data_IF_387728072416
#
_entry.id   IF_387728072416
#
_cell.length_a   1.000
_cell.length_b   1.000
_cell.length_c   1.000
_cell.angle_alpha   90.00
_cell.angle_beta   90.00
_cell.angle_gamma   90.00
#
_symmetry.space_group_name_H-M   'P 1'
#
loop_
_entity.id
_entity.type
_entity.pdbx_description
1 polymer ?
#
# COMPACT_ATOMS: atom_id res chain seq x y z
N UNK A 1 -17.94 -18.99 30.70
CA UNK A 1 -17.25 -19.72 29.11
C UNK A 1 -16.22 -20.10 29.18
N UNK A 2 -15.50 -21.08 29.31
CA UNK A 2 -13.73 -21.07 28.98
C UNK A 2 -14.02 -21.00 26.90
N UNK A 3 -12.86 -20.14 27.09
CA UNK A 3 -12.26 -19.73 25.57
C UNK A 3 -12.16 -21.27 25.13
N UNK A 4 -12.62 -22.04 23.73
CA UNK A 4 -12.27 -22.60 23.16
C UNK A 4 -10.58 -22.41 22.57
N UNK A 5 -9.67 -22.81 22.65
CA UNK A 5 -8.17 -22.95 22.14
C UNK A 5 -8.80 -23.69 20.86
N UNK A 6 -8.87 -22.44 19.29
CA UNK A 6 -8.40 -22.51 18.34
C UNK A 6 -7.24 -23.44 18.20
N UNK A 7 -7.54 -24.96 17.58
CA UNK A 7 -6.04 -25.72 17.25
C UNK A 7 -6.30 -25.79 15.95
N UNK A 8 -4.80 -24.93 15.75
CA UNK A 8 -4.37 -24.60 14.11
C UNK A 8 -5.39 -25.69 13.31
N UNK A 9 -5.69 -25.60 12.03
CA UNK A 9 -5.87 -26.61 11.54
C UNK A 9 -5.28 -26.26 10.40
N UNK A 10 -3.91 -27.30 10.09
CA UNK A 10 -3.32 -27.11 8.55
C UNK A 10 -3.86 -27.04 7.12
N UNK A 11 -3.60 -25.95 6.81
CA UNK A 11 -4.13 -25.72 5.33
C UNK A 11 -3.03 -26.02 4.54
N UNK A 12 -3.10 -26.39 3.23
CA UNK A 12 -2.14 -26.20 2.47
C UNK A 12 -1.13 -25.32 2.16
N UNK A 13 0.09 -25.70 1.49
CA UNK A 13 1.41 -24.23 1.69
C UNK A 13 0.35 -23.90 0.62
N UNK A 14 0.74 -22.41 1.19
CA UNK A 14 0.78 -20.97 -0.36
C UNK A 14 2.08 -20.92 -1.16
N UNK A 15 2.04 -21.53 -2.38
CA UNK A 15 3.49 -21.56 -3.18
C UNK A 15 3.45 -20.39 -4.04
N UNK A 16 4.42 -19.62 -3.70
CA UNK A 16 4.67 -18.55 -4.56
C UNK A 16 4.72 -18.84 -6.27
N UNK A 17 4.40 -17.85 -6.90
CA UNK A 17 4.05 -18.22 -8.44
C UNK A 17 5.71 -18.58 -9.00
N UNK A 18 5.42 -19.59 -9.73
CA UNK A 18 6.47 -20.64 -10.03
C UNK A 18 7.79 -20.89 -9.46
N UNK A 19 7.29 -20.97 -8.45
CA UNK A 19 8.43 -21.67 -6.96
C UNK A 19 9.58 -21.31 -6.93
N UNK A 20 9.68 -19.88 -6.87
CA UNK A 20 11.39 -19.37 -7.25
C UNK A 20 11.96 -19.60 -5.84
N UNK A 21 12.59 -19.77 -5.24
CA UNK A 21 13.42 -19.80 -3.81
C UNK A 21 14.04 -18.56 -3.66
N UNK A 22 14.62 -17.62 -4.10
CA UNK A 22 15.03 -16.55 -4.24
C UNK A 22 13.93 -15.29 -4.22
N UNK A 23 12.61 -15.38 -4.05
CA UNK A 23 11.45 -14.23 -4.39
C UNK A 23 11.47 -13.49 -2.67
N UNK A 24 12.28 -13.90 -2.06
CA UNK A 24 11.42 -13.12 -0.35
C UNK A 24 10.15 -13.41 -0.32
N UNK A 25 9.34 -14.32 -0.81
CA UNK A 25 7.83 -14.39 -0.59
C UNK A 25 6.88 -14.10 0.87
N UNK A 26 6.55 -13.52 1.33
CA UNK A 26 5.93 -13.33 2.34
C UNK A 26 6.51 -12.14 3.01
N UNK A 27 7.33 -11.42 2.70
CA UNK A 27 8.14 -9.96 3.21
C UNK A 27 6.97 -8.94 3.64
N UNK A 28 6.06 -9.03 2.66
CA UNK A 28 4.86 -8.30 2.97
C UNK A 28 3.66 -9.08 2.94
N UNK A 29 2.84 -8.80 4.05
CA UNK A 29 1.32 -9.72 3.91
C UNK A 29 0.56 -8.71 4.69
N UNK A 30 -0.76 -8.98 3.80
CA UNK A 30 -2.22 -8.46 4.28
C UNK A 30 -3.38 -9.40 4.76
N UNK A 31 -4.38 -9.01 5.19
CA UNK A 31 -5.33 -9.95 5.20
C UNK A 31 -6.38 -8.81 5.57
N UNK A 32 -7.77 -9.29 4.93
CA UNK A 32 -9.21 -8.82 5.17
C UNK A 32 -9.18 -8.87 6.28
N UNK A 33 -10.28 -8.09 6.83
CA UNK A 33 -10.60 -8.48 8.33
C UNK A 33 -11.79 -9.57 8.02
N UNK A 34 -12.12 -10.08 7.53
CA UNK A 34 -12.95 -11.29 7.40
C UNK A 34 -12.10 -12.56 7.49
N UNK A 35 -11.00 -12.26 7.04
CA UNK A 35 -10.13 -13.40 6.89
C UNK A 35 -10.09 -14.12 5.24
N UNK A 36 -10.35 -13.27 4.35
CA UNK A 36 -10.75 -14.23 3.41
C UNK A 36 -10.13 -13.93 2.10
N UNK A 37 -9.69 -12.84 2.14
CA UNK A 37 -8.20 -12.39 0.95
C UNK A 37 -6.51 -11.93 1.35
N UNK A 38 -6.33 -12.43 1.10
CA UNK A 38 -4.78 -12.62 1.86
C UNK A 38 -3.72 -12.35 0.33
N UNK A 39 -3.43 -11.35 0.63
CA UNK A 39 -2.03 -10.37 -0.40
C UNK A 39 -0.73 -10.61 0.10
N UNK A 40 0.25 -11.02 -0.83
CA UNK A 40 1.66 -11.90 -0.37
C UNK A 40 2.72 -10.87 -1.23
N UNK A 41 3.43 -10.29 -0.61
CA UNK A 41 4.55 -9.36 -1.46
C UNK A 41 5.70 -10.67 -1.63
N UNK A 42 6.27 -10.81 -2.77
CA UNK A 42 7.69 -11.44 -3.21
C UNK A 42 8.26 -10.37 -3.87
N UNK A 43 9.28 -9.42 -3.06
CA UNK A 43 10.12 -8.03 -3.81
C UNK A 43 11.35 -8.66 -4.49
N UNK A 44 12.02 -10.06 -4.24
CA UNK A 44 13.26 -10.21 -4.62
C UNK A 44 13.04 -10.91 -6.01
N UNK A 45 11.72 -11.77 -6.35
CA UNK A 45 11.32 -12.54 -7.69
C UNK A 45 11.80 -12.01 -8.53
N UNK A 46 12.94 -12.76 -9.43
CA UNK A 46 13.27 -12.09 -11.16
C UNK A 46 13.62 -11.26 -10.78
N UNK A 47 15.19 -11.52 -10.61
CA UNK A 47 16.16 -10.03 -10.54
C UNK A 47 15.76 -9.43 -9.78
N UNK A 48 15.12 -9.14 -8.97
CA UNK A 48 13.85 -8.02 -7.97
C UNK A 48 12.82 -7.39 -8.53
N UNK A 49 12.64 -7.80 -9.79
CA UNK A 49 11.44 -7.26 -10.42
C UNK A 49 10.03 -7.40 -9.40
N UNK A 50 10.00 -7.93 -8.24
CA UNK A 50 9.13 -8.39 -7.79
C UNK A 50 7.77 -8.91 -8.09
N UNK A 51 7.27 -9.35 -7.44
CA UNK A 51 6.03 -9.62 -7.66
C UNK A 51 4.92 -10.12 -6.24
N UNK A 52 3.13 -9.59 -6.50
CA UNK A 52 2.28 -9.80 -5.49
C UNK A 52 1.31 -11.03 -5.88
N UNK A 53 1.18 -11.64 -5.13
CA UNK A 53 0.33 -13.08 -5.45
C UNK A 53 -1.19 -12.79 -4.41
N UNK A 54 -1.87 -12.51 -4.66
CA UNK A 54 -3.30 -12.75 -4.23
C UNK A 54 -4.36 -13.75 -3.69
N UNK A 55 -4.49 -14.87 -2.43
CA UNK A 55 -5.60 -15.55 -2.24
C UNK A 55 -6.51 -15.42 -1.97
N UNK A 56 -7.66 -16.26 -2.56
CA UNK A 56 -8.61 -16.08 -1.75
C UNK A 56 -9.11 -17.71 -1.32
N UNK A 57 -9.73 -17.56 0.08
CA UNK A 57 -10.15 -18.61 0.47
C UNK A 57 -11.55 -19.35 0.35
N UNK A 58 -11.51 -20.63 -0.29
CA UNK A 58 -12.80 -21.30 -0.49
C UNK A 58 -12.84 -21.96 0.58
N UNK A 59 -13.52 -21.89 1.22
CA UNK A 59 -15.06 -22.40 2.28
C UNK A 59 -14.86 -23.72 2.08
N UNK A 60 -15.73 -23.68 0.71
CA UNK A 60 -16.31 -25.46 0.41
C UNK A 60 -14.81 -26.30 0.20
N UNK A 61 -13.57 -25.93 0.21
CA UNK A 61 -12.53 -26.54 0.08
C UNK A 61 -11.57 -26.92 1.30
N UNK A 62 -11.90 -25.71 2.26
CA UNK A 62 -11.42 -25.63 3.31
C UNK A 62 -9.55 -24.53 2.88
N UNK A 63 -9.09 -24.40 2.26
CA UNK A 63 -8.29 -24.15 1.31
C UNK A 63 -7.69 -22.77 0.71
N UNK A 64 -6.45 -22.35 0.32
CA UNK A 64 -6.37 -20.84 -0.16
C UNK A 64 -6.14 -21.12 -1.53
N UNK A 65 -6.64 -20.30 -2.57
CA UNK A 65 -6.65 -20.76 -4.23
C UNK A 65 -6.04 -19.47 -4.57
N UNK A 66 -5.63 -18.92 -5.47
CA UNK A 66 -4.84 -18.13 -6.48
C UNK A 66 -6.06 -17.01 -6.86
N UNK A 67 -6.07 -16.14 -6.27
CA UNK A 67 -7.36 -15.12 -7.11
C UNK A 67 -6.11 -14.21 -8.20
N UNK A 68 -5.43 -13.82 -7.85
CA UNK A 68 -4.50 -13.12 -8.92
C UNK A 68 -2.96 -12.75 -8.81
N UNK A 69 -2.47 -12.92 -9.84
CA UNK A 69 -0.97 -12.90 -9.61
C UNK A 69 -0.75 -11.08 -10.34
N UNK A 70 0.19 -10.22 -9.51
CA UNK A 70 0.63 -9.39 -10.29
C UNK A 70 2.28 -9.75 -10.52
N UNK A 71 3.21 -9.06 -11.58
CA UNK A 71 4.44 -9.46 -11.95
C UNK A 71 4.79 -8.03 -11.43
N UNK A 72 6.24 -7.71 -11.42
CA UNK A 72 6.93 -6.62 -11.72
C UNK A 72 7.64 -6.41 -13.12
N UNK A 73 7.57 -5.36 -13.96
CA UNK A 73 8.19 -5.07 -15.41
C UNK A 73 9.56 -4.64 -15.54
N UNK A 74 9.85 -4.32 -14.33
CA UNK A 74 11.79 -3.90 -14.61
C UNK A 74 12.43 -4.10 -13.41
N UNK A 75 14.08 -4.71 -13.66
CA UNK A 75 14.75 -5.24 -13.10
C UNK A 75 15.06 -4.12 -12.01
N UNK A 76 14.67 -4.75 -10.78
CA UNK A 76 15.34 -3.88 -9.50
C UNK A 76 14.23 -3.44 -9.29
N UNK A 77 12.74 -3.20 -9.58
CA UNK A 77 11.22 -2.50 -9.53
C UNK A 77 10.95 -2.51 -7.69
N UNK A 78 11.76 -3.69 -7.21
CA UNK A 78 11.07 -4.49 -5.95
C UNK A 78 9.35 -4.21 -5.60
N UNK A 79 8.23 -4.70 -6.51
CA UNK A 79 6.98 -4.87 -6.77
C UNK A 79 6.81 -5.80 -5.74
N UNK A 80 5.41 -5.23 -4.62
CA UNK A 80 5.79 -6.38 -3.69
C UNK A 80 6.31 -6.17 -2.24
N UNK A 81 7.18 -4.98 -1.81
CA UNK A 81 7.61 -4.56 -0.99
C UNK A 81 6.90 -4.24 0.53
N UNK A 82 5.94 -3.77 -0.19
CA UNK A 82 4.54 -3.85 1.12
C UNK A 82 3.54 -3.95 0.15
N UNK A 83 2.53 -4.40 0.80
CA UNK A 83 1.24 -4.37 0.19
C UNK A 83 0.19 -4.21 1.35
N UNK A 84 -1.16 -3.90 0.96
CA UNK A 84 -2.17 -3.59 1.77
C UNK A 84 -3.76 -3.44 1.17
N UNK A 85 -4.93 -4.37 1.78
CA UNK A 85 -6.05 -4.42 1.43
C UNK A 85 -6.60 -3.31 2.27
N UNK A 86 -7.93 -3.32 1.80
CA UNK A 86 -9.08 -2.65 2.12
C UNK A 86 -9.73 -3.58 3.28
N UNK A 87 -10.30 -3.07 4.45
CA UNK A 87 -11.25 -4.62 5.14
C UNK A 87 -11.66 -5.22 4.72
N UNK A 88 -12.55 -5.06 3.34
CA UNK A 88 -13.30 -5.95 2.31
C UNK A 88 -12.64 -6.83 1.71
N UNK A 89 -11.10 -6.32 1.78
CA UNK A 89 -10.21 -7.02 0.25
C UNK A 89 -10.10 -6.26 -0.81
N UNK A 90 -11.28 -5.59 -1.16
CA UNK A 90 -12.29 -5.13 -2.85
C UNK A 90 -10.60 -4.06 -3.09
N UNK A 91 -9.65 -3.44 -1.81
CA UNK A 91 -8.65 -2.16 -2.86
C UNK A 91 -7.59 -2.89 -2.39
N UNK A 92 -6.04 -2.95 -3.27
CA UNK A 92 -5.24 -3.26 -2.89
C UNK A 92 -4.27 -2.47 -3.25
N UNK A 93 -3.33 -1.97 -2.28
CA UNK A 93 -2.22 -1.17 -2.66
C UNK A 93 -0.90 -1.57 -2.85
N UNK A 94 0.12 -1.86 -3.40
CA UNK A 94 1.13 -2.96 -3.76
C UNK A 94 2.26 -1.41 -4.37
N UNK A 95 3.36 -1.66 -3.63
CA UNK A 95 4.44 -0.90 -3.52
C UNK A 95 5.43 -1.63 -4.09
N UNK A 96 6.33 -0.24 -4.72
CA UNK A 96 7.84 -1.10 -4.99
C UNK A 96 8.74 0.24 -4.80
N UNK A 97 10.25 0.23 -3.92
CA UNK A 97 10.79 0.92 -4.22
C UNK A 97 11.73 1.60 -5.09
N UNK A 98 12.00 1.13 -6.36
CA UNK A 98 13.01 1.54 -7.21
C UNK A 98 12.42 1.67 -8.61
N UNK A 99 11.33 1.50 -9.03
CA UNK A 99 11.39 1.73 -10.33
C UNK A 99 11.50 2.47 -11.21
N UNK A 100 11.79 2.72 -12.45
CA UNK A 100 11.89 3.89 -13.26
C UNK A 100 10.57 4.50 -13.19
N UNK A 101 10.74 5.71 -13.10
CA UNK A 101 9.94 7.05 -13.43
C UNK A 101 9.51 7.24 -15.03
N UNK A 102 8.81 7.17 -15.84
CA UNK A 102 8.64 7.38 -17.17
C UNK A 102 7.92 8.88 -17.48
N UNK A 103 8.42 9.44 -16.25
CA UNK A 103 7.66 11.00 -16.57
C UNK A 103 9.36 11.79 -16.08
N UNK A 104 10.36 11.07 -15.34
CA UNK A 104 11.33 11.83 -15.15
C UNK A 104 12.19 10.92 -15.35
N UNK A 105 12.86 10.67 -16.85
CA UNK A 105 14.45 9.90 -16.92
C UNK A 105 15.21 10.56 -16.40
N UNK A 106 16.10 9.30 -16.07
CA UNK A 106 17.75 9.74 -15.29
C UNK A 106 17.21 10.01 -13.91
N UNK A 107 16.13 10.30 -13.33
CA UNK A 107 15.78 10.26 -11.94
C UNK A 107 15.97 9.13 -11.50
N UNK A 108 16.67 8.28 -10.23
CA UNK A 108 16.15 7.33 -9.55
C UNK A 108 15.92 7.37 -8.30
N UNK A 109 15.30 6.08 -7.88
CA UNK A 109 14.60 6.01 -6.25
C UNK A 109 13.33 6.31 -6.20
N UNK A 110 12.70 7.14 -6.66
CA UNK A 110 11.32 7.32 -6.94
C UNK A 110 10.41 6.61 -5.72
N UNK A 111 10.25 5.33 -5.74
CA UNK A 111 9.52 4.80 -5.30
C UNK A 111 7.82 4.72 -5.75
N UNK A 112 7.21 3.70 -5.97
CA UNK A 112 5.68 4.02 -5.93
C UNK A 112 4.86 3.02 -5.34
N UNK A 113 3.11 3.62 -5.36
CA UNK A 113 2.54 2.96 -4.80
C UNK A 113 1.26 2.54 -6.30
N UNK A 114 1.36 1.37 -6.35
CA UNK A 114 0.08 1.39 -7.37
C UNK A 114 -1.46 1.01 -6.72
N UNK A 115 -2.39 1.14 -6.89
CA UNK A 115 -3.33 0.95 -6.31
C UNK A 115 -4.39 0.50 -7.55
N UNK A 116 -5.26 -1.02 -7.03
CA UNK A 116 -6.49 -1.94 -7.10
C UNK A 116 -7.55 -2.05 -6.76
N UNK A 117 -8.37 -2.15 -7.59
CA UNK A 117 -10.37 -2.30 -7.18
C UNK A 117 -10.50 -4.19 -7.67
N UNK A 118 -10.98 -4.80 -7.00
CA UNK A 118 -11.49 -5.68 -7.74
C UNK A 118 -12.87 -5.46 -8.61
N UNK A 119 -13.07 -6.01 -9.19
CA UNK A 119 -14.10 -5.73 -10.42
C UNK A 119 -14.52 -7.29 -10.13
N UNK A 120 -15.87 -7.57 -9.47
CA UNK A 120 -16.72 -8.68 -9.25
C UNK A 120 -17.31 -9.09 -10.13
N UNK A 121 -17.61 -8.16 -11.47
CA UNK A 121 -18.04 -8.56 -12.79
C UNK A 121 -17.11 -9.13 -13.29
N UNK A 122 -15.86 -8.71 -13.65
CA UNK A 122 -14.82 -9.16 -14.55
C UNK A 122 -13.88 -10.09 -13.65
N UNK A 123 -14.11 -10.33 -12.09
CA UNK A 123 -13.65 -11.82 -11.42
C UNK A 123 -11.93 -11.11 -11.78
N UNK A 124 -11.93 -10.14 -11.69
CA UNK A 124 -10.09 -9.67 -11.33
C UNK A 124 -10.13 -7.95 -10.77
N UNK A 125 -8.68 -7.83 -10.26
CA UNK A 125 -8.43 -6.83 -10.20
C UNK A 125 -7.78 -5.66 -11.47
N UNK A 126 -8.56 -4.32 -11.20
CA UNK A 126 -7.67 -3.75 -11.90
C UNK A 126 -7.41 -2.33 -11.74
N UNK A 127 -6.43 -1.57 -11.82
CA UNK A 127 -5.91 -0.19 -11.69
C UNK A 127 -6.92 0.39 -11.19
N UNK A 128 -7.00 0.96 -10.00
CA UNK A 128 -7.92 1.84 -9.55
C UNK A 128 -6.98 3.28 -9.45
N UNK A 129 -6.92 4.16 -10.75
CA UNK A 129 -6.53 5.20 -10.84
C UNK A 129 -4.61 5.44 -11.49
N UNK A 130 -4.47 6.19 -11.20
CA UNK A 130 -2.80 6.29 -11.57
C UNK A 130 -1.76 5.94 -11.07
N UNK A 131 -0.53 5.44 -11.08
CA UNK A 131 0.38 5.10 -10.51
C UNK A 131 0.93 6.60 -9.85
N UNK A 132 0.93 6.24 -8.04
CA UNK A 132 1.53 7.46 -7.36
C UNK A 132 3.18 6.93 -7.49
N UNK A 133 3.66 8.39 -7.99
CA UNK A 133 5.37 8.35 -8.03
C UNK A 133 5.71 9.13 -6.83
N UNK A 134 6.73 8.33 -5.99
CA UNK A 134 7.46 9.52 -5.14
C UNK A 134 8.57 10.62 -6.31
N UNK A 135 9.05 11.66 -5.05
CA UNK A 135 10.34 12.21 -6.13
C UNK A 135 11.73 11.64 -6.11
N UNK A 136 12.67 12.31 -6.90
CA UNK A 136 14.19 11.70 -7.09
C UNK A 136 14.47 11.26 -5.67
N UNK A 137 14.48 10.35 -5.05
CA UNK A 137 15.27 10.06 -3.77
C UNK A 137 14.23 9.72 -2.36
N UNK A 138 13.05 9.59 -3.11
CA UNK A 138 11.89 9.89 -1.96
C UNK A 138 11.67 8.28 -1.53
N UNK A 139 11.75 7.58 -2.52
CA UNK A 139 11.37 6.05 -2.37
C UNK A 139 9.88 5.97 -1.35
N UNK A 140 9.32 6.51 -1.85
CA UNK A 140 7.67 6.16 -1.62
C UNK A 140 7.27 4.60 -1.48
N UNK A 141 6.30 4.57 -0.50
CA UNK A 141 6.44 3.41 -0.02
C UNK A 141 7.76 2.07 0.67
N UNK A 142 8.16 2.72 0.69
CA UNK A 142 9.42 1.75 1.52
C UNK A 142 9.85 1.19 2.66
N UNK A 143 8.73 2.54 3.25
CA UNK A 143 8.81 1.78 4.94
C UNK A 143 7.41 1.45 5.52
N UNK A 144 6.29 1.81 5.12
CA UNK A 144 4.67 1.53 5.40
C UNK A 144 4.07 1.77 4.30
N UNK A 145 3.42 0.93 3.77
CA UNK A 145 2.06 1.18 2.74
C UNK A 145 0.37 0.90 3.36
N UNK A 146 -0.07 1.68 3.79
CA UNK A 146 -1.40 1.28 4.57
C UNK A 146 -2.83 1.77 3.84
N UNK A 147 -3.98 0.87 4.03
CA UNK A 147 -5.15 1.78 3.54
C UNK A 147 -5.88 1.54 4.66
N UNK A 148 -7.35 2.92 4.84
CA UNK A 148 -8.46 3.31 5.50
C UNK A 148 -9.66 1.59 5.37
N UNK A 149 -9.94 1.69 6.13
CA UNK A 149 -10.79 0.32 6.11
C UNK A 149 -11.94 0.35 4.54
N UNK A 150 -12.02 1.45 4.26
CA UNK A 150 -12.94 1.82 2.82
C UNK A 150 -11.95 1.71 1.67
N UNK A 151 -11.26 1.43 1.66
CA UNK A 151 -9.39 1.83 1.04
C UNK A 151 -9.56 2.75 0.42
N UNK A 152 -10.19 4.40 0.92
CA UNK A 152 -10.63 5.60 0.35
C UNK A 152 -8.91 6.59 0.62
N UNK A 153 -8.84 6.11 1.71
CA UNK A 153 -7.42 6.83 2.51
C UNK A 153 -6.26 5.83 2.28
N UNK A 154 -5.18 6.21 1.70
CA UNK A 154 -3.94 5.68 1.40
C UNK A 154 -2.30 6.19 2.15
N UNK A 155 -1.77 5.21 3.05
CA UNK A 155 -1.08 6.38 3.78
C UNK A 155 0.49 5.72 3.11
N UNK A 156 1.44 6.77 2.76
CA UNK A 156 2.95 6.26 2.80
C UNK A 156 3.67 6.64 4.04
N UNK A 157 4.83 5.60 4.53
CA UNK A 157 6.00 6.05 4.64
C UNK A 157 6.89 5.60 3.82
N UNK A 158 7.77 6.47 3.71
CA UNK A 158 8.96 6.87 2.73
C UNK A 158 10.35 7.18 4.03
N UNK A 159 11.23 5.80 3.98
CA UNK A 159 12.11 5.97 4.58
C UNK A 159 12.96 4.60 3.83
N UNK A 160 14.17 4.53 3.24
CA UNK A 160 14.89 3.66 2.91
C UNK A 160 16.09 4.07 2.61
N UNK A 161 16.71 2.58 3.07
CA UNK A 161 18.47 2.52 3.30
C UNK A 161 19.47 3.42 3.86
N UNK A 162 19.28 4.31 4.59
CA UNK A 162 20.20 5.29 5.19
C UNK A 162 20.55 6.54 3.84
N UNK A 163 18.94 6.39 2.72
CA UNK A 163 19.51 7.21 1.64
C UNK A 163 19.77 9.11 2.90
N UNK A 164 19.96 9.92 2.51
CA UNK A 164 20.04 11.29 3.51
C UNK A 164 18.88 12.39 2.94
N UNK A 165 17.86 11.76 2.05
CA UNK A 165 16.58 12.39 2.21
C UNK A 165 16.09 12.37 3.14
N UNK A 166 14.95 13.34 3.15
CA UNK A 166 13.87 14.35 4.07
C UNK A 166 13.49 12.65 4.54
N UNK A 167 12.62 11.79 5.74
CA UNK A 167 11.66 11.09 5.92
C UNK A 167 10.39 12.05 6.27
N UNK A 168 9.30 11.15 5.34
CA UNK A 168 8.15 11.58 5.84
C UNK A 168 7.06 9.94 5.26
N UNK A 169 5.89 11.37 6.02
CA UNK A 169 4.82 10.16 5.69
C UNK A 169 3.74 10.88 5.24
N UNK A 170 3.56 10.61 4.02
CA UNK A 170 2.56 10.82 2.65
C UNK A 170 1.30 10.37 2.79
N UNK A 171 -0.05 11.02 2.75
CA UNK A 171 -1.05 10.45 2.93
C UNK A 171 -1.80 11.19 1.51
N UNK A 172 -2.83 10.52 0.89
CA UNK A 172 -3.29 10.38 -0.08
C UNK A 172 -5.09 9.91 -0.54
N UNK A 173 -5.99 10.55 -0.79
CA UNK A 173 -7.59 10.23 -0.64
C UNK A 173 -7.85 10.23 -2.28
N UNK A 174 -8.48 9.24 -2.19
CA UNK A 174 -8.92 8.75 -3.64
C UNK A 174 -10.06 9.80 -4.07
N UNK A 175 -10.58 10.53 -5.02
CA UNK A 175 -10.87 11.67 -5.05
C UNK A 175 -12.60 11.13 -6.01
N UNK A 176 -12.49 9.34 -6.46
CA UNK A 176 -13.50 9.16 -7.38
C UNK A 176 -12.59 8.65 -8.63
N UNK A 177 -11.52 9.33 -8.77
CA UNK A 177 -10.93 9.11 -10.38
C UNK A 177 -9.36 8.46 -9.61
N UNK A 178 -8.69 9.34 -9.20
CA UNK A 178 -7.16 9.12 -8.39
C UNK A 178 -6.86 9.23 -7.11
N UNK A 179 -6.02 8.76 -6.15
CA UNK A 179 -5.60 8.92 -5.15
C UNK A 179 -4.46 10.21 -5.40
N UNK A 180 -4.86 11.68 -4.27
CA UNK A 180 -4.27 12.73 -4.73
C UNK A 180 -4.02 13.11 -2.68
N UNK A 181 -2.89 13.85 -2.87
CA UNK A 181 -2.52 14.06 -1.48
C UNK A 181 -3.12 14.56 -0.67
N UNK A 182 -3.15 14.29 0.41
CA UNK A 182 -4.15 14.64 1.45
C UNK A 182 -3.89 14.88 2.74
N UNK A 183 -3.37 16.44 2.38
CA UNK A 183 -2.81 17.50 3.60
C UNK A 183 -1.87 17.56 3.15
N UNK A 184 -1.24 18.29 4.82
CA UNK A 184 0.26 18.49 4.74
C UNK A 184 1.47 16.91 5.02
N UNK A 185 2.36 16.97 4.32
CA UNK A 185 3.25 16.17 4.56
C UNK A 185 3.60 16.26 5.77
N UNK A 186 3.58 15.18 6.72
CA UNK A 186 4.48 15.01 8.32
C UNK A 186 6.02 14.72 8.14
N UNK A 187 6.85 15.50 8.18
CA UNK A 187 8.09 15.25 8.61
C UNK A 187 8.35 14.28 9.99
N UNK A 188 9.53 14.14 9.61
CA UNK A 188 9.98 13.43 10.45
C UNK A 188 11.70 12.68 10.85
N UNK A 189 12.28 12.45 11.55
CA UNK A 189 13.87 12.76 11.60
C UNK A 189 13.75 10.74 11.54
N UNK A 190 13.23 9.96 11.32
CA UNK A 190 13.55 8.66 11.30
C UNK A 190 12.05 7.69 11.35
N UNK A 191 11.88 6.71 10.90
CA UNK A 191 10.37 6.14 10.61
C UNK A 191 10.87 5.02 10.94
N UNK A 192 10.54 3.98 11.97
CA UNK A 192 10.08 2.68 11.88
C UNK A 192 8.84 2.08 11.37
N UNK A 193 7.97 2.55 11.16
CA UNK A 193 6.44 2.62 10.89
C UNK A 193 5.27 3.49 10.69
N UNK A 194 4.56 3.69 10.10
CA UNK A 194 3.58 4.34 10.27
C UNK A 194 2.46 3.44 9.50
N UNK A 195 1.00 3.99 10.29
CA UNK A 195 -0.24 3.41 10.31
C UNK A 195 -1.13 4.58 10.11
N UNK A 196 -2.56 4.19 9.72
CA UNK A 196 -3.95 4.79 9.47
C UNK A 196 -5.18 4.17 10.63
N UNK A 197 -5.98 4.58 10.83
CA UNK A 197 -7.17 4.35 11.61
C UNK A 197 -7.85 3.79 9.71
N UNK A 198 -8.68 2.92 10.69
CA UNK A 198 -10.01 2.09 9.56
C UNK A 198 -10.83 3.44 8.89
N UNK A 199 -10.91 4.52 9.43
CA UNK A 199 -12.20 5.88 8.91
C UNK A 199 -11.07 6.38 8.04
N UNK A 200 -9.99 6.64 8.31
CA UNK A 200 -8.99 7.18 7.49
C UNK A 200 -8.54 8.27 8.28
N UNK A 201 -9.04 8.89 9.62
CA UNK A 201 -9.01 10.15 10.29
C UNK A 201 -8.19 10.43 10.85
N UNK A 202 -6.82 9.55 11.12
CA UNK A 202 -5.85 9.05 12.00
C UNK A 202 -4.34 8.53 11.65
N UNK A 203 -3.61 9.23 11.88
CA UNK A 203 -2.35 8.65 11.12
C UNK A 203 -1.37 8.44 12.61
N UNK A 204 -0.77 7.30 12.58
CA UNK A 204 0.27 7.01 13.80
C UNK A 204 1.21 7.10 13.30
N UNK A 205 2.65 7.94 13.20
CA UNK A 205 3.88 7.47 12.76
C UNK A 205 4.85 6.56 13.99
N UNK A 206 6.06 5.91 14.35
CA UNK A 206 6.81 5.67 15.26
C UNK A 206 7.85 5.88 14.40
N UNK A 207 9.09 6.66 15.00
CA UNK A 207 10.19 6.87 14.91
C UNK A 207 11.32 6.02 15.18
N UNK A 208 12.65 6.00 14.66
CA UNK A 208 13.94 4.64 15.21
C UNK A 208 13.82 5.46 16.89
N UNK A 209 13.13 6.28 17.60
CA UNK A 209 13.88 6.40 19.11
C UNK A 209 12.33 6.85 19.79
N UNK A 210 12.36 5.15 19.92
CA UNK A 210 10.39 4.81 20.44
C UNK A 210 9.52 5.92 20.32
N UNK A 211 9.19 6.27 19.76
CA UNK A 211 8.19 7.33 20.11
C UNK A 211 7.04 7.87 18.97
N UNK A 212 6.34 7.58 19.41
CA UNK A 212 5.02 7.96 18.44
C UNK A 212 4.41 9.27 18.69
N UNK A 213 3.91 9.28 17.04
CA UNK A 213 3.62 10.42 17.15
C UNK A 213 1.94 10.72 16.42
N UNK A 214 0.97 11.15 17.20
CA UNK A 214 -0.55 10.82 16.73
C UNK A 214 -0.62 11.92 15.47
N UNK A 215 -1.14 12.23 14.64
CA UNK A 215 -1.51 13.26 14.10
C UNK A 215 -3.30 13.09 13.52
N UNK A 216 -3.82 13.83 13.42
CA UNK A 216 -5.18 13.74 12.52
C UNK A 216 -5.20 13.93 11.21
N UNK A 217 -5.93 13.24 10.65
CA UNK A 217 -5.57 13.34 9.09
C UNK A 217 -6.57 14.79 9.03
N UNK A 218 -6.07 15.96 7.76
CA UNK A 218 -6.57 17.15 7.84
C UNK A 218 -7.39 17.07 6.91
N UNK A 219 -8.51 17.73 7.06
CA UNK A 219 -9.43 18.10 6.24
C UNK A 219 -9.26 18.10 4.88
N UNK A 220 -10.39 17.42 3.85
CA UNK A 220 -9.72 18.28 2.32
C UNK A 220 -9.41 19.53 2.09
N UNK A 221 -8.95 19.95 1.07
CA UNK A 221 -8.42 21.41 0.75
C UNK A 221 -10.06 21.33 0.47
N UNK A 222 -10.55 22.79 0.84
CA UNK A 222 -11.75 23.00 0.91
C UNK A 222 -11.59 23.90 -0.97
N UNK A 223 -12.03 23.48 -2.06
CA UNK A 223 -12.44 23.78 -3.27
C UNK A 223 -13.66 24.74 -3.06
N UNK A 224 -13.34 25.80 -1.66
CA UNK A 224 -15.01 26.84 -1.90
C UNK A 224 -14.34 27.96 -2.89
N UNK A 225 -14.92 27.92 -4.01
CA UNK A 225 -14.56 29.10 -5.11
C UNK A 225 -15.14 30.36 -4.00
N UNK A 226 -14.46 31.36 -3.64
CA UNK A 226 -14.29 32.34 -2.79
C UNK A 226 -15.79 33.32 -3.56
N UNK A 227 -16.88 33.91 -2.93
CA UNK A 227 -17.98 34.21 -4.07
C UNK A 227 -17.62 35.54 -4.37
N UNK A 228 -17.11 35.76 -5.28
CA UNK A 228 -16.75 37.46 -5.69
C UNK A 228 -17.74 38.45 -5.16
N UNK A 229 -17.98 38.47 -4.13
CA UNK A 229 -18.58 40.30 -4.05
C UNK A 229 -18.42 41.27 -5.21
N UNK A 230 -19.02 41.64 -5.78
CA UNK A 230 -19.09 42.31 -6.56
C UNK A 230 -20.07 43.44 -5.83
N UNK A 231 -19.35 44.56 -5.31
CA UNK A 231 -20.06 45.53 -4.79
C UNK A 231 -20.59 46.58 -5.71
N UNK A 232 -22.10 46.59 -5.71
CA UNK A 232 -23.05 47.85 -6.87
C UNK A 232 -22.25 49.15 -6.32
N UNK A 233 -21.32 49.55 -7.70
CA UNK A 233 -21.28 51.96 -7.95
C UNK A 233 -22.88 51.70 -8.01
#
# INVERSE_FOLDING_TARGET
MKGQVLRPQEVPAMVPYNQVQSARFGRATDLSSDGLILAVGGNEWNVSKGAVVVYAYNQATNGWEIRQTFLGNSDHEKLGHYVALSSDGNVLAMGGNRAPNPDRPGENYHGYIKVFQWDAVAGQYSQRGSTIWGSHGDFLGARSTRLSSDGTVLLSANDCCGYNGQKKVDVFKFNGSNYVPYGDRITITSIRTADISGDGSKVMAIDASPTAYLYATPPPPTTSPTPSHSEPV
#
